data_IF_106319816174
#
_entry.id   IF_106319816174
#
_cell.length_a   1.000
_cell.length_b   1.000
_cell.length_c   1.000
_cell.angle_alpha   90.00
_cell.angle_beta   90.00
_cell.angle_gamma   90.00
#
_symmetry.space_group_name_H-M   'P 1'
#
loop_
_entity.id
_entity.type
_entity.pdbx_description
1 polymer ?
#
# COMPACT_ATOMS: atom_id res chain seq x y z
N UNK A 1 -35.98 54.01 -63.43
CA UNK A 1 -36.43 52.55 -62.87
C UNK A 1 -35.05 52.51 -61.79
N UNK A 2 -35.37 52.54 -60.16
CA UNK A 2 -34.70 52.93 -59.37
C UNK A 2 -34.10 51.56 -58.48
N UNK A 3 -33.10 51.18 -58.30
CA UNK A 3 -32.55 50.29 -57.54
C UNK A 3 -32.90 50.49 -56.32
N UNK A 4 -33.46 49.47 -55.44
CA UNK A 4 -33.41 49.73 -53.92
C UNK A 4 -32.19 49.27 -53.05
N UNK A 5 -31.82 50.83 -52.51
CA UNK A 5 -30.26 50.14 -51.25
C UNK A 5 -30.74 49.26 -50.15
N UNK A 6 -30.03 48.46 -49.76
CA UNK A 6 -30.09 47.69 -48.94
C UNK A 6 -29.33 47.96 -47.88
N UNK A 7 -29.81 48.45 -46.87
CA UNK A 7 -29.38 48.95 -45.49
C UNK A 7 -28.65 47.59 -44.71
N UNK A 8 -27.66 47.42 -44.62
CA UNK A 8 -27.02 46.75 -43.66
C UNK A 8 -26.62 47.06 -42.43
N UNK A 9 -27.75 46.64 -41.72
CA UNK A 9 -27.63 47.01 -40.38
C UNK A 9 -26.24 45.83 -39.45
N UNK A 10 -25.22 46.62 -38.76
CA UNK A 10 -24.49 45.63 -38.07
C UNK A 10 -24.65 45.53 -36.51
N UNK A 11 -24.92 44.48 -36.44
CA UNK A 11 -25.38 44.27 -34.66
C UNK A 11 -24.19 43.93 -34.28
N UNK A 12 -23.86 44.38 -33.22
CA UNK A 12 -22.36 45.37 -32.70
C UNK A 12 -22.80 43.68 -31.73
N UNK A 13 -22.49 42.58 -31.56
CA UNK A 13 -22.30 41.85 -30.36
C UNK A 13 -21.12 42.25 -29.51
N UNK A 14 -21.69 42.58 -27.72
CA UNK A 14 -21.24 42.85 -27.24
C UNK A 14 -21.10 41.58 -25.95
N UNK A 15 -19.78 40.71 -26.07
CA UNK A 15 -19.33 39.93 -25.37
C UNK A 15 -18.99 40.12 -23.82
N UNK A 16 -19.80 39.84 -22.97
CA UNK A 16 -19.59 40.05 -21.34
C UNK A 16 -18.94 38.89 -21.23
N UNK A 17 -17.03 38.95 -21.09
CA UNK A 17 -16.38 38.19 -20.50
C UNK A 17 -17.01 38.21 -18.87
N UNK A 18 -17.18 37.05 -18.50
CA UNK A 18 -17.34 37.10 -16.95
C UNK A 18 -15.99 36.88 -16.56
N UNK A 19 -15.63 37.93 -15.70
CA UNK A 19 -14.59 38.29 -14.60
C UNK A 19 -14.80 37.27 -13.86
N UNK A 20 -13.88 36.05 -13.62
CA UNK A 20 -13.88 35.03 -12.65
C UNK A 20 -12.63 35.39 -11.30
N UNK A 21 -13.74 36.19 -10.52
CA UNK A 21 -13.11 36.81 -9.42
C UNK A 21 -12.50 35.52 -8.73
N UNK A 22 -11.27 35.00 -9.17
CA UNK A 22 -10.50 34.46 -8.43
C UNK A 22 -10.38 34.57 -6.79
N UNK A 23 -11.53 34.15 -5.62
CA UNK A 23 -11.79 33.98 -4.37
C UNK A 23 -10.31 33.05 -4.25
N UNK A 24 -8.83 33.99 -3.94
CA UNK A 24 -7.60 33.99 -3.21
C UNK A 24 -8.48 33.71 -2.01
N UNK A 25 -8.75 32.46 -1.04
CA UNK A 25 -9.19 32.47 -0.17
C UNK A 25 -7.79 32.57 1.05
N UNK A 26 -7.41 34.25 1.69
CA UNK A 26 -6.79 34.28 2.38
C UNK A 26 -6.84 33.41 3.59
N UNK A 27 -5.17 32.60 3.47
CA UNK A 27 -4.86 31.94 4.75
C UNK A 27 -5.05 32.79 5.34
N UNK A 28 -5.99 32.78 6.67
CA UNK A 28 -6.14 33.50 7.74
C UNK A 28 -5.06 32.98 8.71
N UNK A 29 -3.84 33.47 9.03
CA UNK A 29 -2.62 33.56 9.68
C UNK A 29 -3.11 32.96 10.94
N UNK A 30 -3.44 31.09 11.48
CA UNK A 30 -3.99 30.74 12.28
C UNK A 30 -2.86 31.26 13.41
N UNK A 31 -3.34 31.58 14.97
CA UNK A 31 -2.47 32.14 15.94
C UNK A 31 -1.98 30.58 16.66
N UNK A 32 -0.83 31.01 17.11
CA UNK A 32 -0.62 29.62 17.73
C UNK A 32 -1.42 29.18 18.88
N UNK A 33 -1.85 29.94 19.44
CA UNK A 33 -3.15 29.40 20.48
C UNK A 33 -4.50 28.83 19.80
N UNK A 34 -4.55 29.01 18.98
CA UNK A 34 -5.86 28.42 17.83
C UNK A 34 -5.44 27.15 17.41
N UNK A 35 -3.64 26.92 16.57
CA UNK A 35 -2.94 25.74 16.38
C UNK A 35 -3.30 24.64 17.28
N UNK A 36 -2.70 25.12 18.83
CA UNK A 36 -2.64 24.19 20.05
C UNK A 36 -4.52 24.29 20.14
N UNK A 37 -5.51 24.44 20.19
CA UNK A 37 -6.69 24.06 20.30
C UNK A 37 -7.33 23.30 19.47
N UNK A 38 -7.18 23.71 18.11
CA UNK A 38 -7.37 22.79 17.21
C UNK A 38 -6.87 21.48 17.52
N UNK A 39 -5.22 21.02 16.89
CA UNK A 39 -4.59 19.95 17.59
C UNK A 39 -5.69 18.91 18.63
N UNK A 40 -5.83 19.96 20.01
CA UNK A 40 -6.37 19.19 21.19
C UNK A 40 -7.87 18.87 20.62
N UNK A 41 -8.81 19.47 20.07
CA UNK A 41 -9.52 18.59 19.28
C UNK A 41 -9.72 17.98 18.21
N UNK A 42 -8.72 17.80 17.40
CA UNK A 42 -8.64 17.14 16.31
C UNK A 42 -8.03 15.11 17.29
N UNK A 43 -7.49 15.78 18.26
CA UNK A 43 -7.03 13.89 19.04
C UNK A 43 -7.93 13.77 19.85
N UNK A 44 -9.03 14.84 20.25
CA UNK A 44 -9.79 14.07 21.22
C UNK A 44 -10.96 13.21 20.07
N UNK A 45 -11.16 13.75 18.84
CA UNK A 45 -12.36 13.21 17.97
C UNK A 45 -11.47 12.40 17.48
N UNK A 46 -10.24 11.73 17.47
CA UNK A 46 -9.35 10.65 16.99
C UNK A 46 -9.18 9.42 18.11
N UNK A 47 -9.76 10.01 19.09
CA UNK A 47 -9.73 8.89 20.22
C UNK A 47 -11.17 8.78 20.60
N UNK A 48 -12.40 9.44 20.31
CA UNK A 48 -13.54 9.16 20.20
C UNK A 48 -13.88 8.08 18.76
N UNK A 49 -13.12 8.32 17.83
CA UNK A 49 -13.47 7.44 16.25
C UNK A 49 -12.89 6.12 16.68
N UNK A 50 -11.48 6.38 17.78
CA UNK A 50 -11.09 4.94 17.06
C UNK A 50 -11.47 3.84 18.46
N UNK A 51 -12.89 4.20 19.14
CA UNK A 51 -13.51 3.40 20.09
C UNK A 51 -15.18 3.26 19.53
N UNK A 52 -15.45 3.99 18.45
CA UNK A 52 -16.61 4.32 17.83
C UNK A 52 -17.10 2.45 16.69
N UNK A 53 -18.33 2.06 17.04
CA UNK A 53 -19.02 1.72 16.50
C UNK A 53 -18.81 1.60 14.67
N UNK A 54 -18.13 0.68 13.81
CA UNK A 54 -17.91 0.54 12.37
C UNK A 54 -19.73 0.92 12.39
N UNK A 55 -20.08 1.88 10.95
CA UNK A 55 -21.11 2.56 10.45
C UNK A 55 -21.62 1.40 9.32
N UNK A 56 -20.63 0.46 8.68
CA UNK A 56 -21.23 -0.59 7.58
C UNK A 56 -20.63 -2.29 8.24
N UNK A 57 -21.43 -2.82 7.15
CA UNK A 57 -21.01 -4.54 7.52
C UNK A 57 -19.35 -4.81 7.04
N UNK A 58 -19.20 -6.01 7.83
CA UNK A 58 -18.13 -6.46 7.32
C UNK A 58 -17.87 -6.87 5.80
N UNK A 59 -16.76 -6.63 5.18
CA UNK A 59 -16.83 -7.66 3.80
C UNK A 59 -15.85 -8.88 3.89
N UNK A 60 -15.66 -9.41 5.10
CA UNK A 60 -14.96 -10.51 5.75
C UNK A 60 -13.70 -11.01 4.26
N UNK A 61 -12.89 -9.91 4.06
CA UNK A 61 -11.96 -10.51 3.18
C UNK A 61 -10.98 -10.74 4.48
N UNK A 62 -9.39 -11.29 3.60
CA UNK A 62 -8.73 -11.85 4.56
C UNK A 62 -7.55 -10.85 3.86
N UNK A 63 -7.79 -10.15 3.40
CA UNK A 63 -6.85 -8.78 2.99
C UNK A 63 -7.18 -7.63 3.01
N UNK A 64 -5.84 -6.91 3.89
CA UNK A 64 -5.80 -5.79 4.64
C UNK A 64 -6.01 -4.56 3.75
N UNK A 65 -5.55 -4.46 2.76
CA UNK A 65 -5.80 -3.44 1.28
C UNK A 65 -7.15 -3.58 1.15
N UNK A 66 -7.99 -4.52 1.02
CA UNK A 66 -9.35 -4.53 0.92
C UNK A 66 -10.31 -3.92 2.42
N UNK A 67 -9.75 -4.05 3.51
CA UNK A 67 -10.73 -3.60 4.43
C UNK A 67 -10.74 -2.26 4.79
N UNK A 68 -11.97 -2.11 5.81
CA UNK A 68 -11.39 -0.71 6.31
C UNK A 68 -10.51 -0.40 7.72
N UNK A 69 -9.99 0.22 8.11
CA UNK A 69 -9.40 0.26 9.15
C UNK A 69 -10.20 -0.15 10.62
N UNK A 70 -11.28 -0.17 10.83
CA UNK A 70 -12.39 -0.26 11.52
C UNK A 70 -12.76 -1.92 11.32
N UNK A 71 -12.69 -2.62 10.35
CA UNK A 71 -12.73 -3.95 9.92
C UNK A 71 -11.49 -4.68 10.21
N UNK A 72 -10.35 -3.87 10.35
CA UNK A 72 -8.68 -4.60 10.53
C UNK A 72 -8.85 -4.58 12.39
N UNK A 73 -9.41 -3.31 12.63
CA UNK A 73 -9.44 -3.07 14.03
C UNK A 73 -10.14 -4.10 15.26
N UNK A 74 -11.66 -4.24 14.51
CA UNK A 74 -12.39 -5.26 15.23
C UNK A 74 -11.91 -6.81 14.81
N UNK A 75 -10.91 -6.85 13.86
CA UNK A 75 -10.46 -9.01 13.74
C UNK A 75 -9.17 -8.90 15.08
N UNK A 76 -8.58 -7.65 14.97
CA UNK A 76 -7.74 -7.64 15.58
C UNK A 76 -7.96 -8.13 17.50
N UNK A 77 -9.41 -7.15 17.42
CA UNK A 77 -9.68 -7.21 18.95
C UNK A 77 -10.63 -8.60 19.14
N UNK A 78 -10.76 -9.73 17.92
CA UNK A 78 -11.91 -10.79 17.61
C UNK A 78 -10.30 -12.31 18.01
N UNK A 79 -9.39 -11.15 18.07
CA UNK A 79 -8.28 -12.32 18.04
C UNK A 79 -7.18 -12.77 16.80
N UNK A 80 -7.62 -12.30 15.77
CA UNK A 80 -6.76 -11.94 14.69
C UNK A 80 -5.44 -11.29 14.81
N UNK A 81 -4.46 -12.02 15.38
CA UNK A 81 -3.34 -11.62 15.51
C UNK A 81 -1.95 -11.73 14.38
N UNK A 82 -1.77 -12.32 13.14
CA UNK A 82 -1.42 -13.08 12.19
C UNK A 82 -1.15 -12.58 11.45
N UNK A 83 0.11 -11.21 10.63
CA UNK A 83 -0.05 -10.98 9.52
C UNK A 83 0.87 -11.41 8.71
N UNK A 84 0.57 -11.84 7.46
CA UNK A 84 1.22 -12.13 6.35
C UNK A 84 1.87 -11.77 5.45
N UNK A 85 3.24 -10.79 5.15
CA UNK A 85 3.74 -10.38 4.20
C UNK A 85 4.56 -11.12 3.22
N UNK A 86 3.31 -11.54 2.23
CA UNK A 86 4.10 -11.83 0.98
C UNK A 86 5.07 -11.23 -0.03
N UNK A 87 6.09 -11.46 -0.52
CA UNK A 87 7.08 -11.21 -1.55
C UNK A 87 7.37 -11.77 -2.55
N UNK A 88 6.90 -10.97 -3.88
CA UNK A 88 7.27 -11.86 -5.30
C UNK A 88 8.22 -11.76 -5.82
N UNK A 89 7.71 -10.51 -6.87
CA UNK A 89 8.70 -10.37 -8.25
C UNK A 89 7.91 -10.18 -10.03
N UNK A 90 9.06 -9.25 -10.24
CA UNK A 90 8.62 -8.84 -11.50
C UNK A 90 9.92 -9.56 -12.26
N UNK A 91 10.13 -10.59 -12.48
CA UNK A 91 11.57 -10.93 -13.57
C UNK A 91 10.92 -11.62 -14.79
N UNK A 92 11.60 -11.92 -15.42
CA UNK A 92 11.59 -12.82 -16.53
C UNK A 92 11.45 -14.65 -16.60
N UNK A 93 10.26 -15.20 -16.87
CA UNK A 93 10.23 -16.38 -16.40
C UNK A 93 9.60 -17.31 -17.84
N UNK A 94 10.99 -16.98 -19.23
CA UNK A 94 10.78 -17.66 -20.43
C UNK A 94 9.93 -16.72 -20.91
N UNK A 95 9.83 -17.17 -22.70
CA UNK A 95 9.12 -16.91 -23.79
C UNK A 95 7.45 -17.06 -23.05
N UNK A 96 6.79 -17.77 -22.61
CA UNK A 96 5.88 -18.72 -22.25
C UNK A 96 4.84 -17.59 -20.99
N UNK A 97 5.26 -17.42 -19.97
CA UNK A 97 4.81 -16.97 -18.66
C UNK A 97 4.89 -15.30 -18.74
N UNK A 98 4.24 -14.80 -17.96
CA UNK A 98 4.17 -13.67 -17.47
C UNK A 98 5.12 -13.01 -16.59
N UNK A 99 5.96 -11.84 -16.73
CA UNK A 99 6.97 -11.47 -15.92
C UNK A 99 6.48 -11.27 -14.07
N UNK A 100 5.24 -11.36 -14.06
CA UNK A 100 4.83 -11.40 -12.42
C UNK A 100 4.03 -12.12 -12.26
N UNK A 101 4.38 -13.64 -12.65
CA UNK A 101 4.02 -14.76 -12.01
C UNK A 101 3.71 -15.34 -10.49
N UNK A 102 5.23 -14.55 -10.15
CA UNK A 102 5.07 -14.80 -8.46
C UNK A 102 3.82 -14.52 -7.91
N UNK A 103 3.89 -12.72 -8.49
CA UNK A 103 2.21 -12.26 -7.46
C UNK A 103 1.32 -12.92 -7.63
N UNK A 104 0.78 -13.47 -8.78
CA UNK A 104 -0.69 -14.14 -9.14
C UNK A 104 -0.41 -15.45 -8.31
N UNK A 105 0.86 -16.42 -7.75
CA UNK A 105 1.07 -17.65 -7.07
C UNK A 105 0.64 -16.94 -5.53
N UNK A 106 1.34 -16.09 -5.30
CA UNK A 106 0.71 -15.40 -3.91
C UNK A 106 -0.30 -14.75 -3.24
N UNK A 107 -0.87 -14.55 -4.88
CA UNK A 107 -2.19 -14.18 -4.32
C UNK A 107 -3.14 -15.33 -3.80
N UNK A 108 -2.99 -16.37 -4.73
CA UNK A 108 -3.71 -17.76 -3.99
C UNK A 108 -3.14 -18.10 -2.78
N UNK A 109 -2.05 -18.44 -2.57
CA UNK A 109 -1.57 -19.16 -1.44
C UNK A 109 -1.70 -18.42 -0.14
N UNK A 110 -1.17 -17.13 -0.07
CA UNK A 110 -1.46 -16.35 0.79
C UNK A 110 -3.02 -16.25 1.30
N UNK A 111 -4.32 -16.15 0.43
CA UNK A 111 -5.40 -16.63 1.09
C UNK A 111 -5.52 -17.60 1.66
N UNK A 112 -5.02 -19.09 0.83
CA UNK A 112 -5.36 -20.42 1.46
C UNK A 112 -4.53 -20.09 2.83
N UNK A 113 -3.07 -19.94 3.00
CA UNK A 113 -2.74 -19.96 4.07
C UNK A 113 -3.72 -19.29 5.72
N UNK A 114 -3.84 -18.09 4.91
CA UNK A 114 -4.38 -17.43 6.31
C UNK A 114 -5.86 -17.74 6.40
N UNK A 115 -6.80 -18.53 5.61
CA UNK A 115 -8.08 -19.22 5.69
C UNK A 115 -7.42 -20.13 6.64
N UNK A 116 -6.75 -21.24 6.06
CA UNK A 116 -6.04 -22.22 7.30
C UNK A 116 -5.66 -22.49 8.58
N UNK A 117 -5.09 -20.78 8.67
CA UNK A 117 -4.69 -20.23 10.35
C UNK A 117 -5.81 -19.46 11.13
N UNK A 118 -6.92 -19.22 10.32
CA UNK A 118 -7.98 -18.51 10.71
C UNK A 118 -7.97 -17.24 11.67
N UNK A 119 -6.83 -17.18 12.09
CA UNK A 119 -6.40 -15.84 13.01
C UNK A 119 -5.51 -15.01 11.81
N UNK A 120 -5.67 -14.95 11.07
CA UNK A 120 -4.25 -14.17 10.32
C UNK A 120 -4.74 -13.51 8.96
N UNK A 121 -4.06 -12.34 8.64
CA UNK A 121 -4.56 -11.39 7.35
C UNK A 121 -3.39 -11.42 6.64
N UNK A 122 -3.58 -11.18 4.93
CA UNK A 122 -2.78 -10.82 4.01
C UNK A 122 -2.46 -9.43 4.25
N UNK A 123 -1.11 -8.64 4.46
CA UNK A 123 -0.74 -7.59 3.48
C UNK A 123 -0.56 -7.71 1.90
N UNK A 124 -0.83 -6.35 1.43
CA UNK A 124 -0.65 -5.86 0.39
C UNK A 124 0.90 -7.01 0.24
N UNK A 125 0.90 -7.94 -1.18
CA UNK A 125 1.92 -8.36 -1.76
C UNK A 125 3.31 -7.11 -2.50
N UNK A 126 4.39 -7.52 -1.60
CA UNK A 126 5.73 -6.83 -2.44
C UNK A 126 5.99 -7.20 -3.96
N UNK A 127 5.42 -6.61 -4.55
CA UNK A 127 5.63 -7.03 -5.81
C UNK A 127 6.84 -6.71 -6.42
N UNK A 128 7.89 -5.76 -5.65
CA UNK A 128 9.09 -5.11 -6.35
C UNK A 128 10.27 -5.66 -5.31
N UNK A 129 11.08 -6.17 -5.89
CA UNK A 129 11.30 -7.29 -4.79
C UNK A 129 13.62 -7.21 -5.71
N UNK A 130 14.34 -7.75 -5.46
CA UNK A 130 16.21 -7.87 -6.03
C UNK A 130 15.48 -8.77 -7.37
N UNK A 131 16.12 -8.44 -8.31
CA UNK A 131 15.87 -9.67 -9.33
C UNK A 131 17.47 -9.69 -10.01
N UNK A 132 18.49 -8.43 -9.24
CA UNK A 132 19.56 -8.64 -10.30
C UNK A 132 19.93 -7.24 -10.00
N UNK A 133 21.31 -6.40 -10.57
CA UNK A 133 22.36 -5.53 -10.57
C UNK A 133 21.06 -4.52 -11.64
N UNK A 134 21.34 -3.43 -11.01
CA UNK A 134 20.58 -2.64 -11.71
C UNK A 134 21.49 -1.59 -12.44
N UNK A 135 22.54 -1.31 -12.36
CA UNK A 135 23.38 -0.36 -12.70
C UNK A 135 24.50 -1.16 -13.50
N UNK A 136 24.96 -2.50 -13.35
CA UNK A 136 25.17 -3.29 -14.33
C UNK A 136 24.43 -4.92 -14.46
N UNK A 137 23.44 -4.41 -15.56
CA UNK A 137 22.43 -5.68 -15.58
C UNK A 137 23.04 -7.24 -15.52
N UNK A 138 22.61 -7.89 -13.95
CA UNK A 138 22.81 -9.34 -14.14
C UNK A 138 21.52 -9.80 -13.78
N UNK A 139 21.86 -11.61 -13.88
CA UNK A 139 20.23 -12.08 -13.49
C UNK A 139 19.61 -11.70 -14.05
N UNK A 140 18.21 -12.02 -13.70
CA UNK A 140 16.90 -11.25 -14.61
C UNK A 140 16.85 -10.30 -15.32
N UNK A 141 18.01 -9.05 -14.65
CA UNK A 141 17.38 -7.88 -15.19
C UNK A 141 17.92 -7.83 -16.75
N UNK A 142 19.01 -8.70 -17.17
CA UNK A 142 19.49 -8.69 -18.00
C UNK A 142 18.09 -8.80 -19.71
N UNK A 143 17.14 -8.96 -19.35
CA UNK A 143 15.57 -9.60 -19.64
C UNK A 143 14.86 -8.16 -19.11
N UNK A 144 14.59 -7.79 -20.67
CA UNK A 144 13.48 -6.72 -20.78
C UNK A 144 11.98 -6.95 -20.02
N UNK A 145 11.46 -5.71 -19.12
CA UNK A 145 10.42 -5.93 -18.37
C UNK A 145 10.71 -6.26 -16.65
N UNK A 146 11.94 -7.20 -16.57
CA UNK A 146 12.35 -7.06 -15.37
C UNK A 146 12.58 -5.78 -14.58
N UNK A 147 12.08 -5.93 -13.68
CA UNK A 147 12.07 -4.67 -12.07
C UNK A 147 13.01 -5.10 -11.30
N UNK A 148 13.61 -4.34 -10.61
CA UNK A 148 14.46 -5.12 -9.19
C UNK A 148 14.71 -4.04 -8.33
N UNK A 149 15.06 -4.05 -7.14
CA UNK A 149 15.40 -3.10 -6.39
C UNK A 149 16.22 -3.59 -5.60
N UNK A 150 17.30 -2.77 -5.11
CA UNK A 150 18.33 -2.59 -4.26
C UNK A 150 18.04 -3.66 -3.19
N UNK A 151 19.07 -4.42 -2.36
CA UNK A 151 18.30 -4.96 -1.26
C UNK A 151 18.08 -4.63 -0.22
N UNK A 152 19.20 -3.48 0.32
CA UNK A 152 19.14 -2.41 1.25
C UNK A 152 17.71 -1.68 0.97
N UNK A 153 16.85 -1.48 -0.41
CA UNK A 153 15.86 -0.73 -0.28
C UNK A 153 14.70 -1.76 -0.04
N UNK A 154 14.35 -3.28 -0.63
CA UNK A 154 14.04 -4.43 -0.59
C UNK A 154 13.81 -4.65 1.04
N UNK A 155 14.98 -4.43 1.97
CA UNK A 155 14.93 -4.90 3.84
C UNK A 155 14.48 -3.47 4.42
N UNK A 156 14.59 -2.56 3.69
CA UNK A 156 13.61 -1.23 4.72
C UNK A 156 12.43 -1.26 4.41
N UNK A 157 11.54 -1.41 2.88
CA UNK A 157 10.20 -1.82 2.83
C UNK A 157 9.80 -2.83 3.65
N UNK A 158 10.31 -3.73 3.79
CA UNK A 158 10.13 -5.10 4.34
C UNK A 158 10.08 -4.64 6.18
N UNK A 159 10.92 -3.89 6.75
CA UNK A 159 10.99 -3.28 7.85
C UNK A 159 9.94 -2.42 7.70
N UNK A 160 9.85 -1.79 7.16
CA UNK A 160 8.52 -0.93 7.73
C UNK A 160 7.17 -1.69 7.62
N UNK A 161 6.76 -2.11 6.45
CA UNK A 161 5.72 -2.59 6.30
C UNK A 161 5.69 -3.70 7.72
N UNK A 162 6.66 -4.61 8.13
CA UNK A 162 6.45 -5.31 9.70
C UNK A 162 6.51 -4.48 10.32
N UNK A 163 7.27 -3.58 10.86
CA UNK A 163 6.86 -2.44 12.18
C UNK A 163 5.53 -1.65 12.32
N UNK A 164 4.84 -1.32 10.75
CA UNK A 164 3.52 -0.57 10.90
C UNK A 164 2.55 -1.61 11.22
N UNK A 165 2.60 -3.29 10.62
CA UNK A 165 1.68 -4.03 11.46
C UNK A 165 2.14 -4.25 13.01
N UNK A 166 3.43 -4.64 12.90
CA UNK A 166 3.42 -4.45 14.86
C UNK A 166 2.96 -3.44 15.46
N UNK A 167 2.84 -1.92 14.87
CA UNK A 167 2.40 -1.03 15.75
C UNK A 167 1.09 -1.04 15.91
N UNK A 168 0.05 -1.92 14.82
CA UNK A 168 -1.52 -2.12 14.96
C UNK A 168 -1.58 -2.92 16.06
N UNK A 169 -1.02 -4.15 16.43
CA UNK A 169 -1.14 -5.16 17.23
C UNK A 169 -0.77 -6.38 16.78
N UNK A 170 -0.51 -6.38 15.49
CA UNK A 170 -0.25 -7.74 15.12
C UNK A 170 1.09 -8.36 15.85
N UNK A 171 0.98 -9.27 16.54
CA UNK A 171 1.83 -10.43 17.11
C UNK A 171 2.78 -11.31 16.47
N UNK A 172 2.35 -11.86 15.29
CA UNK A 172 2.79 -12.62 14.53
C UNK A 172 2.97 -11.72 13.09
N UNK A 173 4.71 -11.92 12.91
CA UNK A 173 4.42 -10.99 11.09
C UNK A 173 5.27 -11.97 10.01
N UNK A 174 4.81 -13.01 9.27
CA UNK A 174 4.85 -14.19 8.44
C UNK A 174 5.61 -13.71 7.00
N UNK A 175 7.03 -13.78 6.97
CA UNK A 175 7.66 -13.50 5.51
C UNK A 175 7.40 -14.69 5.27
N UNK A 176 6.55 -14.73 3.73
CA UNK A 176 6.98 -15.89 2.49
C UNK A 176 7.25 -15.11 1.39
N UNK A 177 8.04 -15.54 0.74
CA UNK A 177 8.40 -15.51 -0.92
C UNK A 177 8.50 -16.54 -1.92
N UNK A 178 8.14 -16.21 -3.38
CA UNK A 178 7.90 -17.34 -4.27
C UNK A 178 9.18 -16.56 -4.98
N UNK A 179 10.27 -15.84 -4.94
CA UNK A 179 11.66 -15.78 -5.90
C UNK A 179 12.95 -16.17 -4.51
N UNK A 180 13.39 -16.46 -5.43
CA UNK A 180 15.07 -16.88 -4.80
C UNK A 180 15.72 -15.66 -4.19
N UNK A 181 15.55 -14.45 -4.99
CA UNK A 181 16.17 -13.05 -4.73
C UNK A 181 15.65 -12.54 -3.11
N UNK A 182 14.39 -13.44 -3.09
CA UNK A 182 13.79 -12.68 -1.22
C UNK A 182 14.40 -13.46 -0.24
N UNK A 183 14.78 -14.40 -0.58
CA UNK A 183 15.01 -15.00 0.88
C UNK A 183 15.71 -14.49 1.91
N UNK A 184 16.94 -14.55 1.40
CA UNK A 184 17.78 -13.44 2.29
C UNK A 184 17.55 -12.26 2.73
N UNK A 185 16.66 -11.24 2.31
CA UNK A 185 16.46 -10.11 2.78
C UNK A 185 15.19 -10.60 3.61
N UNK A 186 14.45 -11.44 3.46
CA UNK A 186 13.16 -12.10 4.67
C UNK A 186 14.37 -12.02 5.91
N UNK A 187 14.86 -13.22 5.79
CA UNK A 187 15.78 -13.75 6.84
C UNK A 187 16.31 -12.73 7.88
N UNK A 188 17.36 -11.77 6.89
CA UNK A 188 17.94 -10.91 7.49
C UNK A 188 16.82 -9.81 8.36
N UNK A 189 15.61 -9.27 7.71
CA UNK A 189 15.08 -8.47 8.45
C UNK A 189 14.18 -9.09 9.76
N UNK A 190 13.61 -10.35 9.72
CA UNK A 190 12.98 -11.06 10.32
C UNK A 190 13.65 -11.32 11.52
N UNK A 191 15.34 -11.26 11.62
CA UNK A 191 15.97 -11.86 12.81
C UNK A 191 16.41 -10.15 13.37
N UNK A 192 16.52 -8.94 12.63
CA UNK A 192 16.77 -7.88 12.95
C UNK A 192 15.39 -7.40 14.09
N UNK A 193 14.23 -7.58 13.60
CA UNK A 193 13.23 -7.44 14.33
C UNK A 193 13.13 -8.05 15.17
N UNK A 194 13.10 -9.32 15.24
CA UNK A 194 13.19 -10.03 16.86
C UNK A 194 14.32 -9.34 17.46
N UNK A 195 15.29 -9.26 16.88
CA UNK A 195 16.51 -8.69 18.31
C UNK A 195 15.65 -6.98 18.84
N UNK A 196 14.83 -6.62 18.33
CA UNK A 196 14.49 -5.32 18.75
C UNK A 196 12.49 -5.32 19.57
N UNK A 197 12.11 -6.51 19.23
CA UNK A 197 10.27 -6.80 19.29
C UNK A 197 10.56 -7.51 20.51
N UNK A 198 9.85 -7.18 21.59
CA UNK A 198 9.68 -8.10 23.02
C UNK A 198 8.11 -9.08 22.68
N UNK A 199 6.96 -8.20 22.01
CA UNK A 199 5.84 -8.49 22.26
C UNK A 199 5.64 -9.50 20.40
N UNK A 200 6.18 -9.05 19.69
CA UNK A 200 5.75 -9.46 18.35
C UNK A 200 6.73 -10.32 18.18
N UNK A 201 6.78 -11.43 17.09
CA UNK A 201 7.80 -12.32 16.52
C UNK A 201 7.68 -12.35 14.94
N UNK A 202 8.77 -12.16 14.66
CA UNK A 202 9.04 -11.95 12.61
C UNK A 202 9.39 -13.38 12.55
N UNK A 203 8.68 -14.60 11.68
CA UNK A 203 8.96 -15.37 10.96
C UNK A 203 9.30 -15.22 9.94
N UNK A 204 10.29 -15.94 9.42
CA UNK A 204 11.05 -16.39 7.37
C UNK A 204 10.71 -18.07 7.62
N UNK A 205 9.60 -18.39 6.51
CA UNK A 205 9.41 -19.39 6.25
C UNK A 205 10.09 -19.99 4.98
N UNK A 206 11.48 -20.50 4.79
CA UNK A 206 12.03 -20.74 3.87
C UNK A 206 11.40 -22.15 3.36
N UNK A 207 10.72 -22.63 4.46
CA UNK A 207 10.17 -24.02 3.47
C UNK A 207 8.75 -23.92 2.77
N UNK A 208 8.74 -22.74 2.45
CA UNK A 208 7.46 -21.91 1.44
C UNK A 208 8.35 -22.17 0.14
N UNK A 209 9.05 -21.46 -0.08
CA UNK A 209 9.76 -21.43 -1.60
C UNK A 209 10.88 -22.93 -1.63
N UNK A 210 11.63 -24.02 -0.73
CA UNK A 210 11.93 -25.08 -0.77
C UNK A 210 11.11 -26.47 -1.76
N UNK A 211 9.71 -25.55 -1.12
CA UNK A 211 8.88 -26.96 -1.17
C UNK A 211 7.51 -26.66 -2.24
N UNK A 212 7.55 -25.34 -2.57
CA UNK A 212 6.39 -24.60 -3.37
C UNK A 212 6.61 -24.92 -4.52
#
# INVERSE_FOLDING_TARGET
MGSPRRIVTTLAAFLLVPTIVSAQATRQDVTPEQRARMQVEREARIVAELVSRRPIEALNSIWIEELTWMEVRDLLQAGTNTAIISTGGIEQNGPYVATGKHNYVLEGTCEGVALKLGNALCAPIIKLVPEGDIDEPSGHMRYSGTISLRQETFEAVLEDVASSLEAHGFEHIVFIGDSGGNQRGMENVARTLNERWHKAHAHFIPEYYQYG
#
